data_IF_609530761182
#
_entry.id   IF_609530761182
#
_cell.length_a   1.000
_cell.length_b   1.000
_cell.length_c   1.000
_cell.angle_alpha   90.00
_cell.angle_beta   90.00
_cell.angle_gamma   90.00
#
_symmetry.space_group_name_H-M   'P 1'
#
loop_
_entity.id
_entity.type
_entity.pdbx_description
1 polymer ?
#
# COMPACT_ATOMS: atom_id res chain seq x y z
N UNK A 1 51.71 37.09 59.81
CA UNK A 1 51.12 35.81 58.74
C UNK A 1 51.59 35.78 57.23
N UNK A 2 52.47 35.63 56.59
CA UNK A 2 52.20 36.01 55.59
C UNK A 2 51.50 35.46 54.64
N UNK A 3 50.47 36.26 53.77
CA UNK A 3 49.33 35.70 52.42
C UNK A 3 50.08 35.61 51.21
N UNK A 4 50.32 34.30 50.93
CA UNK A 4 50.79 34.28 49.20
C UNK A 4 49.75 34.66 47.85
N UNK A 5 50.07 35.64 47.13
CA UNK A 5 48.90 35.54 46.05
C UNK A 5 49.49 34.54 44.80
N UNK A 6 48.65 34.16 44.57
CA UNK A 6 48.13 33.07 43.52
C UNK A 6 48.55 33.76 42.49
N UNK A 7 49.57 33.32 41.45
CA UNK A 7 49.66 33.91 40.33
C UNK A 7 48.72 33.05 39.63
N UNK A 8 47.80 34.89 38.51
CA UNK A 8 46.75 34.03 37.52
C UNK A 8 47.93 34.12 35.77
N UNK A 9 47.94 32.79 35.88
CA UNK A 9 48.33 32.49 34.26
C UNK A 9 47.38 32.94 33.16
N UNK A 10 48.00 34.22 32.66
CA UNK A 10 46.74 34.84 31.15
C UNK A 10 46.84 33.68 30.21
N UNK A 11 47.83 32.98 29.90
CA UNK A 11 47.99 31.81 28.80
C UNK A 11 46.39 30.43 29.12
N UNK A 12 45.88 30.46 30.29
CA UNK A 12 44.87 29.36 30.48
C UNK A 12 43.52 29.75 29.84
N UNK A 13 43.29 31.09 29.73
CA UNK A 13 41.31 31.42 29.07
C UNK A 13 42.46 31.26 27.22
N UNK A 14 43.22 31.57 27.26
CA UNK A 14 43.08 31.16 25.26
C UNK A 14 42.87 29.92 25.04
N UNK A 15 43.08 28.92 25.79
CA UNK A 15 42.53 27.16 25.52
C UNK A 15 41.67 27.15 26.22
N UNK A 16 40.87 28.00 26.83
CA UNK A 16 39.56 27.23 27.14
C UNK A 16 38.69 27.90 26.10
N UNK A 17 38.73 28.85 25.04
CA UNK A 17 38.11 29.43 24.22
C UNK A 17 38.29 28.84 22.43
N UNK A 18 39.64 28.19 22.40
CA UNK A 18 39.70 27.76 21.40
C UNK A 18 39.05 26.04 21.33
N UNK A 19 38.71 25.68 22.37
CA UNK A 19 37.73 23.98 22.90
C UNK A 19 36.45 24.43 22.26
N UNK A 20 35.69 25.44 22.89
CA UNK A 20 34.66 25.64 22.78
C UNK A 20 34.09 26.17 20.70
N UNK A 21 35.22 26.38 20.31
CA UNK A 21 34.92 27.15 18.42
C UNK A 21 34.93 24.98 18.13
N UNK A 22 35.50 24.63 18.71
CA UNK A 22 35.86 23.46 17.74
C UNK A 22 34.29 22.64 18.27
N UNK A 23 33.44 22.84 18.83
CA UNK A 23 32.94 21.83 19.08
C UNK A 23 31.50 22.08 18.35
N UNK A 24 31.60 23.24 18.42
CA UNK A 24 30.01 23.80 17.62
C UNK A 24 30.11 23.71 16.16
N UNK A 25 30.90 23.34 15.41
CA UNK A 25 31.46 23.05 14.21
C UNK A 25 30.89 21.51 13.68
N UNK A 26 30.91 20.93 14.53
CA UNK A 26 30.39 19.21 14.43
C UNK A 26 29.41 19.13 14.53
N UNK A 27 28.00 19.52 14.39
CA UNK A 27 26.70 19.41 14.67
C UNK A 27 25.74 20.36 13.47
N UNK A 28 26.77 20.74 12.65
CA UNK A 28 26.08 21.05 11.13
C UNK A 28 26.19 20.00 9.75
N UNK A 29 26.26 18.40 10.51
CA UNK A 29 26.63 17.84 9.30
C UNK A 29 25.22 16.83 9.35
N UNK A 30 24.05 16.88 10.14
CA UNK A 30 23.36 15.97 9.54
C UNK A 30 22.26 16.08 8.51
N UNK A 31 22.91 15.62 7.58
CA UNK A 31 22.34 15.53 6.16
C UNK A 31 21.33 14.35 6.20
N UNK A 32 19.74 15.11 6.22
CA UNK A 32 18.72 14.56 6.10
C UNK A 32 19.29 13.05 5.00
N UNK A 33 19.52 12.04 5.00
CA UNK A 33 19.19 11.37 4.15
C UNK A 33 18.21 10.97 3.82
N UNK A 34 17.45 11.19 2.57
CA UNK A 34 16.42 10.97 2.21
C UNK A 34 15.64 9.83 2.27
N UNK A 35 14.24 9.68 3.14
CA UNK A 35 14.04 8.27 3.22
C UNK A 35 14.10 7.38 2.08
N UNK A 36 14.48 5.85 2.23
CA UNK A 36 14.03 4.87 0.84
C UNK A 36 12.87 5.39 0.41
N UNK A 37 11.93 5.35 1.14
CA UNK A 37 10.45 5.83 0.19
C UNK A 37 11.01 7.04 -0.50
N UNK A 38 10.88 7.79 -0.15
CA UNK A 38 11.17 9.51 -0.69
C UNK A 38 12.34 9.07 -2.19
N UNK A 39 13.52 8.46 -2.44
CA UNK A 39 14.51 7.88 -3.28
C UNK A 39 13.51 7.27 -4.24
N UNK A 40 12.39 6.33 -3.70
CA UNK A 40 12.26 5.03 -4.47
C UNK A 40 11.03 5.88 -5.19
N UNK A 41 10.37 7.06 -4.48
CA UNK A 41 8.95 8.00 -5.16
C UNK A 41 10.07 9.02 -6.29
N UNK A 42 10.56 9.32 -5.99
CA UNK A 42 11.56 10.34 -6.95
C UNK A 42 11.95 9.75 -8.07
N UNK A 43 13.03 8.52 -7.54
CA UNK A 43 13.34 7.44 -8.87
C UNK A 43 12.70 7.05 -10.35
N UNK A 44 11.71 6.06 -9.29
CA UNK A 44 10.47 5.80 -10.22
C UNK A 44 9.90 6.59 -11.37
N UNK A 45 9.62 7.87 -10.25
CA UNK A 45 8.70 9.19 -11.15
C UNK A 45 9.53 9.53 -12.26
N UNK A 46 10.80 9.54 -12.32
CA UNK A 46 11.94 10.41 -13.05
C UNK A 46 12.02 9.64 -14.19
N UNK A 47 12.22 8.25 -13.70
CA UNK A 47 12.27 7.01 -15.08
C UNK A 47 11.23 6.34 -15.54
N UNK A 48 9.97 6.01 -14.75
CA UNK A 48 9.09 5.14 -15.24
C UNK A 48 7.61 6.58 -15.48
N UNK A 49 7.81 7.52 -15.83
CA UNK A 49 6.37 8.52 -16.20
C UNK A 49 5.10 7.74 -16.46
N UNK A 50 4.91 6.16 -17.33
CA UNK A 50 3.79 5.73 -16.77
C UNK A 50 3.29 5.36 -15.25
N UNK A 51 3.98 5.04 -14.31
CA UNK A 51 3.54 4.63 -12.69
C UNK A 51 3.10 6.07 -12.86
N UNK A 52 2.08 6.29 -13.21
CA UNK A 52 1.82 8.30 -12.82
C UNK A 52 1.80 8.54 -11.55
N UNK A 53 1.27 7.66 -10.67
CA UNK A 53 0.89 8.19 -9.24
C UNK A 53 1.24 6.92 -8.63
N UNK A 54 2.45 7.09 -7.58
CA UNK A 54 2.86 5.95 -6.66
C UNK A 54 1.68 6.38 -5.15
N UNK A 55 1.08 5.35 -4.44
CA UNK A 55 -0.02 6.00 -3.71
C UNK A 55 0.82 5.56 -2.30
N UNK A 56 1.86 4.48 -2.25
CA UNK A 56 2.41 4.22 -1.25
C UNK A 56 3.69 3.60 -1.41
N UNK A 57 4.59 3.15 -0.80
CA UNK A 57 5.62 2.78 -0.74
C UNK A 57 6.12 1.83 0.84
N UNK A 58 5.95 0.89 0.82
CA UNK A 58 6.34 0.04 2.00
C UNK A 58 7.37 -0.78 2.17
N UNK A 59 8.38 -0.90 3.55
CA UNK A 59 8.89 -2.24 3.57
C UNK A 59 8.28 -3.75 3.62
N UNK A 60 9.08 -4.23 2.70
CA UNK A 60 8.21 -6.08 2.78
C UNK A 60 9.07 -6.60 4.08
N UNK A 61 8.74 -8.01 4.18
CA UNK A 61 9.53 -8.97 5.00
C UNK A 61 10.84 -9.57 4.51
N UNK A 62 10.98 -9.19 3.03
CA UNK A 62 12.29 -9.61 2.73
C UNK A 62 13.07 -8.04 2.89
N UNK A 63 14.55 -8.02 3.33
CA UNK A 63 14.85 -7.41 3.60
C UNK A 63 15.67 -6.74 2.44
N UNK A 64 15.51 -5.68 2.26
CA UNK A 64 15.72 -4.55 1.28
C UNK A 64 15.22 -4.37 -0.37
N UNK A 65 13.64 -5.55 0.25
CA UNK A 65 12.77 -5.33 -1.12
C UNK A 65 11.62 -4.34 -0.53
N UNK A 66 11.48 -3.49 -1.29
CA UNK A 66 10.40 -2.44 -1.01
C UNK A 66 8.83 -2.68 -2.12
N UNK A 67 8.19 -2.41 -1.09
CA UNK A 67 6.65 -2.55 -2.28
C UNK A 67 6.50 -1.06 -2.51
N UNK A 68 5.94 -1.42 -3.89
CA UNK A 68 4.97 0.34 -4.34
C UNK A 68 4.03 -0.11 -4.80
N UNK A 69 2.68 0.76 -4.57
CA UNK A 69 1.55 0.06 -4.84
C UNK A 69 0.81 1.64 -5.57
N UNK A 70 0.41 1.60 -7.34
CA UNK A 70 -0.20 2.26 -7.92
C UNK A 70 -1.72 1.34 -8.17
N UNK A 71 -2.93 2.27 -7.71
CA UNK A 71 -4.32 2.19 -7.13
C UNK A 71 -4.01 0.49 -6.85
N UNK A 72 -4.34 -0.43 -7.44
CA UNK A 72 -4.36 -1.69 -7.54
C UNK A 72 -2.97 -2.40 -7.53
N UNK A 73 -2.80 -1.85 -8.65
CA UNK A 73 -0.94 -2.58 -8.88
C UNK A 73 -0.46 -3.38 -7.78
N UNK A 74 0.49 -4.06 -7.62
CA UNK A 74 1.52 -3.94 -6.46
C UNK A 74 3.06 -4.42 -7.24
N UNK A 75 4.25 -3.62 -6.94
CA UNK A 75 5.23 -3.81 -7.22
C UNK A 75 6.15 -3.92 -6.82
N UNK A 76 7.08 -4.51 -7.02
CA UNK A 76 8.49 -4.30 -6.24
C UNK A 76 10.25 -3.82 -6.46
N UNK A 77 10.78 -3.46 -5.60
CA UNK A 77 11.59 -2.89 -6.12
C UNK A 77 13.03 -2.56 -4.77
N UNK A 78 14.05 -2.34 -4.99
CA UNK A 78 15.09 -1.98 -4.47
C UNK A 78 15.27 -0.36 -3.67
N UNK A 79 16.43 -0.77 -2.52
CA UNK A 79 16.08 0.90 -1.50
C UNK A 79 16.08 2.24 -2.45
N UNK A 80 17.01 2.07 -4.09
CA UNK A 80 17.12 3.12 -4.34
C UNK A 80 16.17 3.18 -6.13
N UNK A 81 15.09 2.48 -5.99
CA UNK A 81 14.20 2.38 -7.29
C UNK A 81 15.42 1.96 -8.68
N UNK A 82 16.30 0.91 -8.96
CA UNK A 82 17.10 1.02 -9.83
C UNK A 82 16.03 -0.34 -10.82
N UNK A 83 15.15 -0.94 -9.69
CA UNK A 83 14.78 -2.36 -10.48
C UNK A 83 13.36 -2.57 -10.64
N UNK A 84 12.58 -2.44 -11.36
CA UNK A 84 11.27 -2.93 -11.07
C UNK A 84 10.69 -4.13 -11.13
N UNK A 85 10.17 -4.75 -9.85
CA UNK A 85 10.03 -6.26 -10.48
C UNK A 85 7.99 -5.87 -10.52
N UNK A 86 7.77 -6.52 -11.43
CA UNK A 86 6.09 -7.08 -11.55
C UNK A 86 5.70 -8.84 -11.24
N UNK A 87 5.60 -9.23 -10.10
CA UNK A 87 5.54 -10.40 -9.86
C UNK A 87 5.25 -10.94 -8.37
N UNK A 88 4.79 -12.32 -7.88
CA UNK A 88 4.19 -12.65 -6.53
C UNK A 88 5.84 -12.88 -5.61
N UNK A 89 5.30 -12.08 -4.45
CA UNK A 89 6.20 -12.30 -3.20
C UNK A 89 5.77 -13.18 -2.60
N UNK A 90 6.09 -14.62 -2.68
CA UNK A 90 5.72 -16.04 -1.90
C UNK A 90 6.40 -15.76 -0.50
N UNK A 91 5.65 -16.17 0.60
CA UNK A 91 6.66 -16.57 1.76
C UNK A 91 6.48 -18.41 1.84
N UNK A 92 7.82 -18.71 1.17
CA UNK A 92 8.05 -20.32 1.82
C UNK A 92 7.63 -20.88 2.87
N UNK A 93 8.20 -20.32 3.94
CA UNK A 93 8.02 -20.79 5.49
C UNK A 93 6.62 -21.00 5.50
N UNK A 94 5.70 -19.62 5.65
CA UNK A 94 4.31 -19.93 5.57
C UNK A 94 3.44 -20.41 5.47
N UNK A 95 3.68 -20.08 3.27
CA UNK A 95 3.16 -20.73 2.41
C UNK A 95 2.11 -19.96 2.05
N UNK A 96 2.37 -18.45 2.09
CA UNK A 96 1.51 -17.54 2.01
C UNK A 96 2.08 -16.40 0.28
N UNK A 97 0.94 -16.15 -0.39
CA UNK A 97 1.13 -15.40 -1.60
C UNK A 97 0.79 -14.19 -1.09
N UNK A 98 2.30 -13.25 -0.55
CA UNK A 98 1.70 -12.17 -0.26
C UNK A 98 1.48 -10.55 -0.88
N UNK A 99 1.73 -10.99 -1.92
CA UNK A 99 1.06 -10.25 -2.94
C UNK A 99 -0.40 -10.40 -3.35
N UNK A 100 -0.97 -11.54 -3.50
CA UNK A 100 -2.29 -12.14 -3.69
C UNK A 100 -2.93 -11.71 -2.38
N UNK A 101 -2.51 -11.87 -1.14
CA UNK A 101 -3.43 -11.21 0.42
C UNK A 101 -3.17 -9.59 0.05
N UNK A 102 -2.27 -9.32 -0.26
CA UNK A 102 -2.15 -7.25 -0.55
C UNK A 102 -3.09 -7.26 -1.53
N UNK A 103 -3.56 -7.59 -3.06
CA UNK A 103 -4.23 -7.35 -3.85
C UNK A 103 -5.83 -7.49 -2.92
N UNK A 104 -5.95 -8.89 -2.38
CA UNK A 104 -7.21 -8.98 -1.80
C UNK A 104 -7.66 -7.58 -0.85
N UNK A 105 -6.68 -7.39 0.12
CA UNK A 105 -7.01 -6.62 1.16
C UNK A 105 -7.62 -5.30 0.05
N UNK A 106 -6.51 -4.49 -1.02
CA UNK A 106 -6.70 -3.73 -1.37
C UNK A 106 -8.13 -3.36 -2.47
N UNK A 107 -8.48 -4.87 -2.71
CA UNK A 107 -9.42 -4.96 -3.43
C UNK A 107 -11.18 -4.99 -2.64
N UNK A 108 -10.94 -5.69 -1.60
CA UNK A 108 -11.76 -6.03 -0.54
C UNK A 108 -13.00 -4.66 -0.03
N UNK A 109 -14.21 -4.89 -0.48
CA UNK A 109 -15.53 -4.32 -0.75
C UNK A 109 -16.06 -4.88 0.74
N UNK A 110 -16.47 -3.84 1.68
CA UNK A 110 -17.69 -4.34 2.17
C UNK A 110 -18.78 -4.77 1.96
N UNK A 111 -19.61 -5.10 2.12
CA UNK A 111 -20.59 -5.90 2.00
C UNK A 111 -21.92 -5.02 2.38
N UNK A 112 -21.75 -4.51 3.49
CA UNK A 112 -22.10 -2.68 4.60
C UNK A 112 -22.20 -1.43 3.15
N UNK A 113 -20.84 -1.28 2.33
CA UNK A 113 -21.00 -0.41 1.73
C UNK A 113 -21.47 -0.60 0.44
N UNK A 114 -22.11 -1.27 -0.18
CA UNK A 114 -23.21 -1.69 -1.35
C UNK A 114 -24.49 -0.96 -1.16
N UNK A 115 -24.42 -0.40 -2.62
CA UNK A 115 -25.55 0.30 -2.51
C UNK A 115 -26.63 -1.15 -2.89
N UNK A 116 -27.10 -1.61 -2.04
CA UNK A 116 -28.31 -2.84 -1.93
C UNK A 116 -29.68 -2.20 -2.45
N UNK A 117 -29.90 -0.88 -2.63
CA UNK A 117 -31.40 -0.02 -3.15
C UNK A 117 -31.15 -0.27 -4.98
N UNK A 118 -30.02 -0.44 -5.62
CA UNK A 118 -29.72 -1.05 -6.56
C UNK A 118 -29.63 -1.86 -7.55
N UNK A 119 -29.63 -3.02 -6.49
CA UNK A 119 -30.15 -4.20 -6.59
C UNK A 119 -30.95 -5.25 -7.31
N UNK A 120 -30.88 -5.86 -7.85
CA UNK A 120 -32.11 -6.63 -7.90
C UNK A 120 -31.86 -7.71 -6.75
N UNK A 121 -33.04 -7.59 -5.80
CA UNK A 121 -33.03 -8.31 -4.59
C UNK A 121 -33.90 -9.99 -4.92
N UNK A 122 -33.43 -10.83 -4.98
CA UNK A 122 -33.76 -12.72 -4.97
C UNK A 122 -34.03 -13.41 -3.51
N UNK A 123 -34.91 -13.72 -3.11
CA UNK A 123 -35.03 -14.30 -1.82
C UNK A 123 -35.21 -15.72 -2.13
N UNK A 124 -34.66 -16.69 -1.97
CA UNK A 124 -34.48 -18.09 -1.68
C UNK A 124 -34.90 -18.46 0.10
N UNK A 125 -35.90 -19.31 -0.14
CA UNK A 125 -36.41 -19.87 1.39
C UNK A 125 -36.19 -18.51 2.44
N UNK A 126 -35.64 -18.90 3.41
CA UNK A 126 -35.87 -17.90 4.65
C UNK A 126 -35.08 -16.49 4.46
N UNK A 127 -33.94 -16.74 3.57
CA UNK A 127 -33.12 -15.13 2.86
C UNK A 127 -32.34 -14.79 3.79
N UNK A 128 -31.80 -15.81 4.94
CA UNK A 128 -30.97 -15.21 6.04
C UNK A 128 -29.57 -14.97 5.55
N UNK A 129 -28.76 -15.49 4.67
CA UNK A 129 -27.47 -15.26 4.15
C UNK A 129 -27.29 -14.16 3.29
N UNK A 130 -26.47 -13.58 2.91
CA UNK A 130 -26.79 -12.20 1.94
C UNK A 130 -25.33 -12.28 1.13
N UNK A 131 -25.97 -12.47 -0.35
CA UNK A 131 -24.63 -12.35 -0.91
C UNK A 131 -25.05 -11.36 -2.47
N UNK A 132 -23.52 -10.53 -2.53
CA UNK A 132 -24.07 -9.53 -3.91
C UNK A 132 -23.20 -10.45 -5.23
N UNK A 133 -23.78 -9.95 -5.95
CA UNK A 133 -23.48 -10.63 -7.34
C UNK A 133 -23.73 -9.84 -8.47
N UNK A 134 -22.73 -9.57 -9.01
CA UNK A 134 -22.71 -8.45 -10.08
C UNK A 134 -22.50 -9.46 -11.52
N UNK A 135 -23.03 -9.37 -12.26
CA UNK A 135 -23.97 -9.74 -13.20
C UNK A 135 -24.23 -9.11 -14.81
N UNK A 136 -22.99 -9.44 -15.56
CA UNK A 136 -23.72 -8.64 -17.28
C UNK A 136 -24.57 -10.02 -17.94
N UNK A 137 -25.82 -9.19 -18.27
CA UNK A 137 -27.30 -9.70 -19.07
C UNK A 137 -26.66 -10.75 -19.75
N UNK A 138 -25.57 -10.61 -20.44
CA UNK A 138 -25.24 -11.46 -21.75
C UNK A 138 -24.27 -12.68 -21.52
N UNK A 139 -23.45 -12.81 -20.23
CA UNK A 139 -23.14 -13.32 -19.46
C UNK A 139 -23.37 -15.15 -19.32
N UNK A 140 -23.26 -15.63 -20.10
CA UNK A 140 -23.30 -17.16 -20.11
C UNK A 140 -23.28 -18.07 -18.98
N UNK A 141 -22.30 -17.70 -18.14
CA UNK A 141 -21.72 -18.24 -16.73
C UNK A 141 -22.28 -17.65 -15.82
N UNK A 142 -22.72 -16.67 -15.80
CA UNK A 142 -24.04 -15.93 -14.79
C UNK A 142 -25.29 -16.04 -15.29
N UNK A 143 -25.98 -16.27 -15.83
CA UNK A 143 -27.30 -17.22 -16.46
C UNK A 143 -26.60 -18.89 -15.92
N UNK A 144 -26.05 -19.59 -15.99
CA UNK A 144 -25.69 -20.55 -14.96
C UNK A 144 -25.60 -21.05 -13.78
N UNK A 145 -25.02 -19.94 -13.16
CA UNK A 145 -24.53 -19.60 -11.73
C UNK A 145 -26.14 -19.67 -11.03
N UNK A 146 -27.04 -18.67 -11.84
CA UNK A 146 -28.20 -18.09 -11.45
C UNK A 146 -29.30 -19.46 -11.34
N UNK A 147 -29.30 -20.40 -12.73
CA UNK A 147 -29.86 -21.54 -12.62
C UNK A 147 -29.50 -22.61 -11.36
N UNK A 148 -27.99 -22.56 -11.00
CA UNK A 148 -27.61 -23.41 -10.08
C UNK A 148 -28.13 -23.18 -8.42
N UNK A 149 -28.36 -21.53 -8.62
CA UNK A 149 -28.53 -20.88 -7.44
C UNK A 149 -30.24 -20.89 -7.29
N UNK A 150 -30.78 -21.33 -7.75
CA UNK A 150 -32.74 -21.80 -7.86
C UNK A 150 -32.78 -23.47 -6.87
N UNK A 151 -31.72 -24.01 -6.74
CA UNK A 151 -31.40 -24.60 -5.82
C UNK A 151 -31.04 -24.46 -4.69
N UNK A 152 -30.28 -23.50 -4.22
CA UNK A 152 -29.99 -22.96 -3.36
C UNK A 152 -30.83 -22.38 -2.44
N UNK A 153 -30.90 -23.26 -0.44
CA UNK A 153 -31.66 -22.49 -0.32
C UNK A 153 -31.75 -21.69 0.88
N UNK A 154 -32.29 -20.48 1.87
CA UNK A 154 -31.77 -19.63 2.65
C UNK A 154 -30.83 -18.44 1.92
N UNK A 155 -31.27 -17.93 0.99
CA UNK A 155 -30.12 -16.92 0.92
C UNK A 155 -30.70 -15.90 0.25
N UNK A 156 -30.64 -14.99 0.52
CA UNK A 156 -30.81 -13.37 -0.45
C UNK A 156 -29.53 -12.72 -1.16
N UNK A 157 -30.25 -12.76 -2.58
CA UNK A 157 -29.33 -12.36 -3.52
C UNK A 157 -29.38 -10.95 -4.04
N UNK A 158 -28.12 -10.18 -3.69
CA UNK A 158 -28.23 -8.81 -4.27
C UNK A 158 -27.64 -8.68 -5.65
N UNK A 159 -28.73 -8.51 -6.92
CA UNK A 159 -27.68 -8.70 -8.47
C UNK A 159 -27.62 -7.30 -8.70
N UNK A 160 -26.51 -6.75 -9.13
CA UNK A 160 -25.96 -5.58 -10.01
C UNK A 160 -25.51 -5.92 -10.81
N UNK A 161 -26.22 -5.46 -12.11
CA UNK A 161 -26.35 -5.29 -13.38
C UNK A 161 -25.07 -4.85 -13.77
N UNK A 162 -23.97 -4.80 -14.31
CA UNK A 162 -22.74 -4.80 -14.94
C UNK A 162 -22.98 -4.61 -16.47
N UNK A 163 -23.11 -3.98 -17.57
CA UNK A 163 -22.90 -4.41 -18.97
C UNK A 163 -21.47 -4.32 -19.33
N UNK A 164 -20.52 -5.05 -19.64
CA UNK A 164 -19.24 -5.15 -19.36
C UNK A 164 -18.70 -5.63 -20.82
N UNK A 165 -19.90 -7.03 -21.10
CA UNK A 165 -19.11 -8.03 -22.39
C UNK A 165 -18.98 -7.32 -23.37
N UNK A 166 -20.47 -6.68 -23.69
CA UNK A 166 -20.70 -6.03 -25.06
C UNK A 166 -21.48 -5.03 -25.16
N UNK A 167 -21.74 -4.56 -26.29
CA UNK A 167 -22.64 -2.81 -26.34
C UNK A 167 -24.19 -3.25 -25.87
N UNK A 168 -24.27 -4.39 -26.26
CA UNK A 168 -25.99 -4.76 -26.36
C UNK A 168 -25.93 -5.55 -24.66
N UNK A 169 -24.94 -5.51 -24.22
CA UNK A 169 -25.51 -5.68 -22.81
C UNK A 169 -25.99 -4.30 -21.96
N UNK A 170 -26.35 -3.56 -22.00
CA UNK A 170 -26.77 -2.09 -21.81
C UNK A 170 -28.21 -2.15 -22.43
N UNK A 171 -28.83 -2.48 -23.36
CA UNK A 171 -29.92 -2.79 -24.27
C UNK A 171 -30.88 -3.61 -23.24
N UNK A 172 -29.97 -4.66 -22.38
CA UNK A 172 -31.36 -5.49 -21.89
C UNK A 172 -31.34 -5.60 -20.15
#
# INVERSE_FOLDING_TARGET
TVLTFAHWNPHMKLLATAATAMFAVLTLGQAFAASPEDTIRQTLNERIPQLTKIDEVRTTPMQGLYEVRVGTDVFYTDAQGNYLIQGELIDTQARRNLTEDRIKALTAVKFSDLPLNDAIKVVHGKGERQIAVFADPNCGYCKRFERDMQSVDNVTMHVFLIPILSPDSVEK
#
